data_IF_700204790385
#
_entry.id   IF_700204790385
#
_cell.length_a   1.000
_cell.length_b   1.000
_cell.length_c   1.000
_cell.angle_alpha   90.00
_cell.angle_beta   90.00
_cell.angle_gamma   90.00
#
_symmetry.space_group_name_H-M   'P 1'
#
loop_
_entity.id
_entity.type
_entity.pdbx_description
1 polymer ?
#
# COMPACT_ATOMS: atom_id res chain seq x y z
N UNK A 1 10.00 -53.45 -13.27
CA UNK A 1 10.17 -52.60 -12.01
C UNK A 1 11.09 -51.03 -12.75
N UNK A 2 12.33 -52.09 -13.59
CA UNK A 2 12.69 -50.55 -14.08
C UNK A 2 12.39 -49.54 -14.89
N UNK A 3 11.55 -50.13 -15.93
CA UNK A 3 10.48 -49.34 -17.33
C UNK A 3 9.70 -48.37 -16.60
N UNK A 4 9.16 -48.53 -15.11
CA UNK A 4 7.60 -47.96 -14.92
C UNK A 4 8.62 -46.78 -13.94
N UNK A 5 9.82 -47.00 -13.23
CA UNK A 5 10.40 -45.70 -12.76
C UNK A 5 10.99 -45.05 -13.78
N UNK A 6 11.08 -45.34 -15.13
CA UNK A 6 11.60 -44.46 -16.02
C UNK A 6 10.46 -43.56 -16.53
N UNK A 7 9.14 -44.05 -16.66
CA UNK A 7 8.01 -43.41 -17.08
C UNK A 7 7.97 -42.29 -16.16
N UNK A 8 7.64 -42.92 -14.60
CA UNK A 8 7.66 -41.88 -13.55
C UNK A 8 8.64 -40.67 -13.55
N UNK A 9 9.64 -40.76 -13.48
CA UNK A 9 10.54 -40.11 -13.89
C UNK A 9 10.40 -38.78 -14.99
N UNK A 10 10.75 -39.43 -16.54
CA UNK A 10 9.74 -38.85 -17.00
C UNK A 10 8.54 -37.93 -17.70
N UNK A 11 7.51 -38.33 -16.39
CA UNK A 11 6.13 -37.55 -15.97
C UNK A 11 6.38 -36.31 -15.50
N UNK A 12 7.79 -36.79 -14.47
CA UNK A 12 8.00 -35.34 -13.20
C UNK A 12 8.72 -34.58 -13.99
N UNK A 13 9.29 -34.65 -14.72
CA UNK A 13 10.86 -33.63 -16.06
C UNK A 13 9.56 -33.15 -17.01
N UNK A 14 8.70 -33.96 -17.91
CA UNK A 14 7.89 -33.43 -19.17
C UNK A 14 6.59 -32.08 -18.17
N UNK A 15 6.02 -32.86 -17.54
CA UNK A 15 5.01 -32.13 -16.53
C UNK A 15 5.65 -30.93 -15.70
N UNK A 16 5.92 -29.88 -16.01
CA UNK A 16 6.27 -28.75 -14.88
C UNK A 16 4.78 -29.24 -14.06
N UNK A 17 5.31 -29.30 -12.90
CA UNK A 17 4.42 -29.04 -11.52
C UNK A 17 4.13 -27.41 -11.14
N UNK A 18 2.96 -27.13 -12.33
CA UNK A 18 2.47 -26.06 -11.87
C UNK A 18 2.10 -26.58 -10.68
N UNK A 19 2.82 -25.92 -9.92
CA UNK A 19 1.81 -25.73 -7.99
C UNK A 19 0.98 -24.89 -8.35
N UNK A 20 -0.21 -25.23 -8.18
CA UNK A 20 -1.63 -24.75 -8.40
C UNK A 20 -1.11 -23.49 -7.20
N UNK A 21 -1.12 -22.28 -7.62
CA UNK A 21 -1.14 -21.41 -6.36
C UNK A 21 -2.30 -21.42 -5.75
N UNK A 22 -2.35 -22.39 -4.61
CA UNK A 22 -3.16 -22.28 -3.96
C UNK A 22 -3.30 -20.56 -3.34
N UNK A 23 -4.68 -20.15 -3.22
CA UNK A 23 -4.67 -18.83 -2.63
C UNK A 23 -3.70 -19.16 -1.52
N UNK A 24 -2.86 -18.09 -1.08
CA UNK A 24 -1.72 -18.01 -0.15
C UNK A 24 -2.53 -17.69 1.31
N UNK A 25 -2.20 -19.06 1.72
CA UNK A 25 -2.39 -18.69 3.63
C UNK A 25 -1.78 -17.65 4.05
N UNK A 26 -3.08 -17.22 5.43
CA UNK A 26 -2.63 -16.04 5.44
C UNK A 26 -1.14 -15.25 6.39
N UNK A 27 -0.22 -16.61 6.76
CA UNK A 27 1.48 -16.60 7.05
C UNK A 27 1.97 -16.15 5.91
N UNK A 28 1.31 -17.10 4.52
CA UNK A 28 2.10 -16.57 3.67
C UNK A 28 2.42 -15.24 3.31
N UNK A 29 0.79 -14.84 2.91
CA UNK A 29 0.94 -12.90 2.61
C UNK A 29 1.10 -12.39 3.66
N UNK A 30 1.07 -12.36 4.93
CA UNK A 30 1.74 -11.80 5.94
C UNK A 30 3.36 -11.43 5.74
N UNK A 31 4.11 -12.64 5.53
CA UNK A 31 5.25 -12.94 5.18
C UNK A 31 5.53 -11.67 4.15
N UNK A 32 4.68 -12.13 2.96
CA UNK A 32 4.88 -11.32 1.96
C UNK A 32 4.83 -9.70 2.05
N UNK A 33 4.29 -9.46 2.40
CA UNK A 33 3.72 -8.04 3.39
C UNK A 33 5.17 -7.22 4.20
N UNK A 34 5.55 -8.51 4.82
CA UNK A 34 6.32 -7.88 5.83
C UNK A 34 7.77 -7.87 4.82
N UNK A 35 8.29 -8.51 3.85
CA UNK A 35 9.06 -8.65 3.43
C UNK A 35 8.73 -7.03 2.13
N UNK A 36 7.36 -6.70 1.47
CA UNK A 36 7.42 -5.90 0.60
C UNK A 36 7.25 -4.51 1.82
N UNK A 37 7.59 -4.43 2.58
CA UNK A 37 7.75 -3.39 3.67
C UNK A 37 8.83 -3.20 3.88
N UNK A 38 9.42 -3.85 4.31
CA UNK A 38 11.02 -3.52 3.99
C UNK A 38 12.07 -3.79 2.43
N UNK A 39 11.25 -4.66 1.53
CA UNK A 39 11.87 -4.06 0.36
C UNK A 39 11.99 -2.22 0.00
N UNK A 40 10.84 -1.76 0.69
CA UNK A 40 10.18 -0.18 0.30
C UNK A 40 11.31 0.30 0.66
N UNK A 41 12.46 0.30 1.38
CA UNK A 41 13.44 0.93 1.97
C UNK A 41 14.73 0.54 1.03
N UNK A 42 15.61 1.98 1.08
CA UNK A 42 17.10 1.39 0.54
C UNK A 42 18.25 0.60 1.77
N UNK A 43 19.26 0.32 0.45
CA UNK A 43 20.00 -1.10 1.24
C UNK A 43 19.83 -2.12 0.67
N UNK A 44 21.02 -2.98 1.00
CA UNK A 44 21.74 -4.29 0.10
C UNK A 44 20.59 -5.17 0.70
N UNK A 45 19.85 -5.34 2.03
CA UNK A 45 19.07 -6.31 2.58
C UNK A 45 17.67 -5.45 1.71
N UNK A 46 16.84 -4.58 1.11
CA UNK A 46 16.30 -4.06 0.64
C UNK A 46 16.01 -4.67 -0.73
N UNK A 47 17.63 -4.41 -1.42
CA UNK A 47 17.63 -4.83 -2.58
C UNK A 47 17.36 -6.68 -3.01
N UNK A 48 18.31 -7.17 -1.56
CA UNK A 48 17.92 -9.00 -1.58
C UNK A 48 16.77 -9.24 -1.58
N UNK A 49 15.61 -8.22 -0.88
CA UNK A 49 14.22 -8.70 -0.78
C UNK A 49 13.15 -8.60 -2.06
N UNK A 50 13.42 -7.34 -2.77
CA UNK A 50 13.28 -7.23 -4.17
C UNK A 50 13.90 -8.69 -4.94
N UNK A 51 14.63 -8.77 -5.03
CA UNK A 51 14.81 -9.75 -6.16
C UNK A 51 14.61 -11.28 -5.53
N UNK A 52 14.25 -11.36 -4.26
CA UNK A 52 13.43 -12.50 -3.89
C UNK A 52 12.16 -12.19 -3.99
N UNK A 53 11.26 -11.34 -4.27
CA UNK A 53 9.93 -11.18 -4.78
C UNK A 53 10.09 -11.36 -5.98
N UNK A 54 10.64 -10.50 -6.76
CA UNK A 54 10.65 -11.02 -8.43
C UNK A 54 11.05 -12.29 -8.86
N UNK A 55 11.92 -12.94 -7.92
CA UNK A 55 11.58 -14.43 -8.15
C UNK A 55 10.54 -15.55 -7.90
N UNK A 56 9.78 -14.90 -7.05
CA UNK A 56 8.62 -15.28 -6.51
C UNK A 56 7.32 -15.07 -7.55
N UNK A 57 7.93 -14.11 -8.35
CA UNK A 57 7.00 -13.89 -9.72
C UNK A 57 6.09 -12.63 -9.57
N UNK A 58 6.55 -11.72 -8.47
CA UNK A 58 5.96 -10.31 -8.04
C UNK A 58 6.82 -9.50 -9.22
N UNK A 59 5.77 -8.54 -10.23
CA UNK A 59 6.58 -7.43 -10.70
C UNK A 59 6.87 -6.20 -9.86
N UNK A 60 7.44 -5.51 -9.85
CA UNK A 60 7.85 -3.88 -9.11
C UNK A 60 7.79 -2.99 -10.48
N UNK A 61 6.63 -1.85 -10.13
CA UNK A 61 5.88 -1.18 -11.21
C UNK A 61 6.11 0.13 -10.88
N UNK A 62 6.60 0.60 -9.55
CA UNK A 62 6.57 1.64 -9.43
C UNK A 62 7.56 1.85 -8.24
N UNK A 63 8.38 2.64 -8.31
CA UNK A 63 9.00 3.75 -6.69
C UNK A 63 9.21 5.40 -6.80
N UNK A 64 8.86 5.76 -5.95
CA UNK A 64 8.71 7.46 -5.43
C UNK A 64 8.33 8.58 -6.33
N UNK A 65 7.99 8.92 -5.72
CA UNK A 65 7.06 10.57 -6.16
C UNK A 65 7.95 11.64 -5.69
N UNK A 66 8.53 12.64 -6.51
CA UNK A 66 8.83 13.34 -5.73
C UNK A 66 7.60 14.58 -5.16
N UNK A 67 7.06 14.77 -4.08
CA UNK A 67 6.52 15.39 -3.38
C UNK A 67 5.99 16.69 -3.06
N UNK A 68 5.17 17.38 -2.51
CA UNK A 68 4.82 18.88 -2.42
C UNK A 68 5.65 19.64 -1.57
N UNK A 69 6.23 20.70 -1.63
CA UNK A 69 6.40 21.95 -0.68
C UNK A 69 7.31 20.53 -0.05
N UNK A 70 8.21 20.09 -0.76
CA UNK A 70 9.48 19.80 -0.08
C UNK A 70 9.52 18.01 0.83
N UNK A 71 8.01 18.11 1.07
CA UNK A 71 7.92 16.15 1.49
C UNK A 71 8.45 15.56 0.30
N UNK A 72 9.18 14.47 0.97
CA UNK A 72 8.87 13.28 -0.58
C UNK A 72 8.45 12.07 -0.16
N UNK A 73 7.20 11.74 -0.77
CA UNK A 73 6.82 10.89 -0.70
C UNK A 73 6.79 9.44 -1.36
N UNK A 74 6.99 8.43 -0.67
CA UNK A 74 7.63 7.01 -1.23
C UNK A 74 6.72 6.37 -1.28
N UNK A 75 6.28 5.31 -2.21
CA UNK A 75 5.89 3.98 -2.34
C UNK A 75 6.97 2.99 -3.21
N UNK A 76 6.27 1.79 -3.03
CA UNK A 76 6.98 0.63 -4.07
C UNK A 76 5.76 -0.24 -4.26
N UNK A 77 5.46 -0.07 -5.31
CA UNK A 77 4.55 -1.21 -5.68
C UNK A 77 4.36 -2.23 -6.77
N UNK A 78 4.08 -3.58 -6.59
CA UNK A 78 4.10 -5.16 -6.71
C UNK A 78 2.82 -5.33 -7.22
N UNK A 79 2.69 -5.95 -8.53
CA UNK A 79 2.03 -6.65 -8.87
C UNK A 79 1.86 -8.47 -9.24
N UNK A 80 1.14 -9.09 -9.02
CA UNK A 80 1.60 -10.44 -9.47
C UNK A 80 -0.05 -10.91 -9.81
N UNK A 81 0.63 -11.11 -11.06
CA UNK A 81 -0.52 -11.99 -11.87
C UNK A 81 -0.56 -13.49 -11.75
N UNK A 82 -2.10 -13.71 -11.41
CA UNK A 82 -2.10 -14.89 -11.29
C UNK A 82 -2.58 -15.95 -12.83
N UNK A 83 -3.12 -16.94 -12.72
CA UNK A 83 -2.99 -18.41 -14.35
C UNK A 83 -4.31 -17.63 -14.64
N UNK A 84 -5.35 -17.17 -14.60
CA UNK A 84 -6.35 -16.51 -14.44
C UNK A 84 -6.23 -15.26 -14.92
N UNK A 85 -5.60 -14.58 -14.49
CA UNK A 85 -5.40 -13.17 -15.36
C UNK A 85 -5.45 -11.99 -14.52
N UNK A 86 -5.91 -12.25 -13.25
CA UNK A 86 -6.55 -11.45 -12.03
C UNK A 86 -5.10 -10.92 -11.76
N UNK A 87 -5.17 -9.58 -11.06
CA UNK A 87 -3.52 -8.90 -10.37
C UNK A 87 -3.89 -8.23 -9.14
N UNK A 88 -3.13 -9.35 -8.41
CA UNK A 88 -3.06 -8.91 -6.91
C UNK A 88 -1.95 -7.57 -6.86
N UNK A 89 -2.84 -6.30 -6.41
CA UNK A 89 -1.75 -5.25 -6.11
C UNK A 89 -1.30 -5.36 -4.55
N UNK A 90 -0.08 -4.84 -4.50
CA UNK A 90 0.66 -5.13 -3.05
C UNK A 90 1.03 -3.12 -2.89
N UNK A 91 1.06 -2.39 -2.35
CA UNK A 91 1.80 -0.90 -2.34
C UNK A 91 2.71 -0.99 -0.87
N UNK A 92 3.60 -0.69 -0.37
CA UNK A 92 4.43 -0.91 0.50
C UNK A 92 5.26 0.48 0.53
N UNK A 93 4.40 1.16 1.31
CA UNK A 93 5.18 2.47 2.18
C UNK A 93 6.31 2.01 2.97
N UNK A 94 7.55 2.73 3.30
CA UNK A 94 8.80 2.84 3.87
C UNK A 94 8.75 3.88 4.53
N UNK A 95 8.79 3.23 5.96
CA UNK A 95 9.12 4.16 7.00
C UNK A 95 10.03 4.80 7.30
N UNK A 96 10.75 5.44 7.79
CA UNK A 96 11.94 7.23 8.58
C UNK A 96 13.32 5.64 7.57
N UNK A 97 13.76 5.62 6.70
CA UNK A 97 15.35 5.96 7.00
C UNK A 97 16.17 6.58 7.24
N UNK A 98 15.51 8.02 7.09
CA UNK A 98 16.46 8.96 8.29
C UNK A 98 16.17 9.22 9.35
N UNK A 99 16.47 8.26 10.33
CA UNK A 99 15.08 7.85 11.64
C UNK A 99 14.72 9.23 12.82
N UNK A 100 15.95 9.82 13.01
CA UNK A 100 15.95 10.72 13.90
C UNK A 100 15.16 12.16 13.60
N UNK A 101 15.63 12.58 12.17
CA UNK A 101 15.07 13.67 11.37
C UNK A 101 13.60 13.85 11.26
N UNK A 102 13.16 13.05 10.52
CA UNK A 102 11.72 12.88 10.47
C UNK A 102 11.03 12.54 11.55
N UNK A 103 11.09 11.89 12.00
CA UNK A 103 10.50 11.36 13.38
C UNK A 103 10.41 12.83 13.84
N UNK A 104 11.47 13.45 14.64
CA UNK A 104 11.16 14.39 15.36
C UNK A 104 10.26 15.96 14.51
N UNK A 105 10.72 16.15 12.66
CA UNK A 105 9.75 17.08 11.97
C UNK A 105 8.63 16.32 11.51
N UNK A 106 8.12 14.91 12.10
CA UNK A 106 7.02 15.06 11.85
C UNK A 106 5.74 15.81 13.36
N UNK A 107 5.25 16.80 12.01
CA UNK A 107 4.35 17.91 12.55
C UNK A 107 3.38 16.98 14.19
N UNK A 108 3.59 17.03 15.14
CA UNK A 108 2.35 17.16 15.88
C UNK A 108 1.25 17.61 15.81
N UNK A 109 0.99 18.05 14.66
CA UNK A 109 -0.40 19.17 14.37
C UNK A 109 -1.45 18.00 14.07
N UNK A 110 -2.15 18.01 14.44
CA UNK A 110 -3.73 17.51 13.50
C UNK A 110 -4.45 17.96 12.12
N UNK A 111 -4.55 17.53 10.96
CA UNK A 111 -5.20 17.77 9.94
C UNK A 111 -6.58 17.08 9.98
N UNK A 112 -7.69 17.76 9.55
CA UNK A 112 -8.89 17.21 9.37
C UNK A 112 -8.52 16.75 7.72
N UNK A 113 -9.53 15.36 7.54
CA UNK A 113 -9.42 14.26 7.08
C UNK A 113 -10.89 13.91 6.09
N UNK A 114 -10.96 13.81 4.87
CA UNK A 114 -11.88 13.74 4.34
C UNK A 114 -11.96 14.28 3.14
N UNK A 115 -13.07 14.61 1.99
CA UNK A 115 -13.19 15.40 0.35
C UNK A 115 -13.41 13.77 -0.14
N UNK A 116 -13.80 14.11 -1.80
CA UNK A 116 -13.80 12.38 -2.81
C UNK A 116 -12.95 12.89 -4.01
N UNK A 117 -12.11 13.65 -3.63
CA UNK A 117 -11.07 14.52 -5.38
C UNK A 117 -9.79 15.05 -4.03
N UNK A 118 -8.63 14.72 -4.80
CA UNK A 118 -7.69 15.05 -4.45
C UNK A 118 -7.78 16.43 -4.35
N UNK A 119 -7.97 17.28 -5.05
CA UNK A 119 -8.51 18.97 -4.89
C UNK A 119 -9.21 19.03 -3.60
N UNK A 120 -10.21 18.36 -3.71
CA UNK A 120 -10.87 18.34 -1.95
C UNK A 120 -9.80 18.08 -0.74
N UNK A 121 -9.02 17.03 -1.08
CA UNK A 121 -8.13 16.62 -0.18
C UNK A 121 -7.29 17.55 0.75
N UNK A 122 -6.74 18.59 0.11
CA UNK A 122 -5.68 19.64 -0.05
C UNK A 122 -6.62 20.75 0.83
N UNK A 123 -8.05 20.94 0.23
CA UNK A 123 -9.02 22.19 0.76
C UNK A 123 -9.12 21.46 2.42
N UNK A 124 -9.73 20.29 2.49
CA UNK A 124 -10.48 19.92 4.05
C UNK A 124 -8.70 20.10 4.55
N UNK A 125 -7.87 19.40 4.06
CA UNK A 125 -6.42 19.39 5.17
C UNK A 125 -6.15 20.79 5.53
N UNK A 126 -6.62 21.59 5.03
CA UNK A 126 -5.95 23.14 5.09
C UNK A 126 -7.46 24.17 6.04
N UNK A 127 -8.39 23.28 6.48
CA UNK A 127 -9.76 23.86 6.77
C UNK A 127 -8.63 24.88 8.38
N UNK A 128 -9.27 25.70 8.73
CA UNK A 128 -8.89 26.05 9.77
C UNK A 128 -9.22 25.78 11.13
N UNK A 129 -8.19 25.72 12.07
CA UNK A 129 -8.41 24.91 13.66
C UNK A 129 -9.80 25.30 14.28
N UNK A 130 -10.37 26.15 13.87
CA UNK A 130 -11.57 26.94 14.89
C UNK A 130 -13.20 25.97 13.90
N UNK A 131 -12.92 25.45 12.79
CA UNK A 131 -13.67 24.47 12.50
C UNK A 131 -13.54 23.27 12.46
N UNK A 132 -12.71 22.55 12.75
CA UNK A 132 -12.42 21.35 12.99
C UNK A 132 -13.76 20.88 13.82
N UNK A 133 -14.46 21.07 14.35
CA UNK A 133 -15.17 20.28 15.23
C UNK A 133 -15.64 19.08 14.60
N UNK A 134 -15.89 18.12 15.47
CA UNK A 134 -16.27 16.76 15.07
C UNK A 134 -15.93 16.05 13.96
N UNK A 135 -14.68 16.95 12.88
CA UNK A 135 -14.45 16.26 11.93
C UNK A 135 -13.52 15.10 12.18
N UNK A 136 -12.90 14.42 10.97
CA UNK A 136 -11.90 13.18 11.10
C UNK A 136 -10.70 14.05 11.21
N UNK A 137 -9.77 13.83 12.09
CA UNK A 137 -8.58 14.30 12.32
C UNK A 137 -7.43 13.38 12.37
N UNK A 138 -6.16 13.83 11.69
CA UNK A 138 -5.57 12.98 11.25
C UNK A 138 -4.31 13.21 11.58
N UNK A 139 -2.82 12.62 12.07
CA UNK A 139 -1.87 13.31 12.57
C UNK A 139 -1.08 14.16 10.97
N UNK A 140 -0.54 15.43 11.25
CA UNK A 140 -0.02 16.03 9.68
C UNK A 140 0.49 15.92 8.89
N UNK A 141 1.45 14.82 9.39
CA UNK A 141 3.13 14.15 8.92
C UNK A 141 2.56 13.28 7.96
N UNK A 142 2.02 12.62 8.39
CA UNK A 142 1.44 11.07 7.90
C UNK A 142 0.17 11.49 6.94
N UNK A 143 -0.36 12.44 7.03
CA UNK A 143 -1.35 12.91 5.85
C UNK A 143 -0.64 13.44 4.60
N UNK A 144 0.58 14.68 4.67
CA UNK A 144 1.48 14.87 4.20
C UNK A 144 2.26 14.02 3.24
N UNK A 145 3.11 13.08 4.07
CA UNK A 145 3.76 12.32 3.74
C UNK A 145 2.48 10.74 2.37
N UNK A 146 1.64 10.63 2.62
CA UNK A 146 0.28 9.99 1.82
C UNK A 146 -0.05 10.88 1.09
N UNK A 147 -0.22 11.95 1.42
CA UNK A 147 -0.13 12.98 -0.29
C UNK A 147 0.79 13.13 -1.34
N UNK A 148 1.89 13.24 -0.24
CA UNK A 148 3.30 13.29 -1.65
C UNK A 148 3.36 11.78 -2.29
N UNK A 149 3.19 10.69 -1.56
CA UNK A 149 3.01 9.46 -1.85
C UNK A 149 2.16 8.87 -3.11
N UNK A 150 0.83 9.32 -2.96
CA UNK A 150 -0.33 9.17 -4.14
C UNK A 150 -0.79 9.78 -4.38
N UNK A 151 -1.54 10.96 -3.90
CA UNK A 151 -1.97 12.19 -4.34
C UNK A 151 -1.19 13.76 -4.62
N UNK A 152 0.07 13.20 -4.82
CA UNK A 152 0.72 14.52 -5.79
C UNK A 152 1.97 14.21 -6.94
N UNK A 153 1.64 15.29 -8.02
CA UNK A 153 2.43 14.93 -9.57
C UNK A 153 1.34 14.08 -10.35
N UNK A 154 0.50 14.56 -10.98
CA UNK A 154 0.00 14.03 -11.85
C UNK A 154 0.49 14.06 -13.43
N UNK A 155 1.67 13.23 -13.36
CA UNK A 155 2.54 13.41 -15.04
C UNK A 155 1.40 12.84 -16.17
N UNK A 156 0.46 12.19 -15.88
CA UNK A 156 -0.22 12.29 -17.17
C UNK A 156 -1.77 12.80 -16.84
N UNK A 157 -2.20 13.64 -15.82
CA UNK A 157 -2.96 14.46 -15.76
C UNK A 157 -3.90 13.91 -14.25
N UNK A 158 -3.49 12.51 -13.92
CA UNK A 158 -4.14 11.85 -12.69
C UNK A 158 -3.36 11.73 -12.02
N UNK A 159 -2.98 11.88 -10.47
CA UNK A 159 -2.69 11.08 -9.15
C UNK A 159 -2.33 9.67 -9.55
N UNK A 160 -1.21 9.30 -8.75
CA UNK A 160 -0.74 7.71 -8.74
C UNK A 160 -2.26 6.97 -7.81
N UNK A 161 -2.73 7.36 -6.54
CA UNK A 161 -3.60 7.05 -6.26
C UNK A 161 -5.29 6.89 -7.19
N UNK A 162 -5.36 8.22 -7.93
CA UNK A 162 -6.56 8.15 -8.83
C UNK A 162 -6.62 7.28 -9.73
N UNK A 163 -4.97 7.34 -10.53
CA UNK A 163 -5.14 5.91 -11.39
C UNK A 163 -5.30 4.73 -10.92
N UNK A 164 -4.72 4.50 -9.32
CA UNK A 164 -4.76 3.29 -8.55
C UNK A 164 -6.62 3.18 -8.49
N UNK A 165 -7.13 4.13 -7.56
CA UNK A 165 -8.59 3.70 -7.62
C UNK A 165 -10.00 3.83 -8.37
N UNK A 166 -9.09 4.19 -10.15
CA UNK A 166 -9.30 4.24 -11.16
C UNK A 166 -10.02 2.74 -11.81
N UNK A 167 -8.56 2.12 -11.83
CA UNK A 167 -8.38 0.73 -12.38
C UNK A 167 -8.76 -0.28 -11.01
N UNK A 168 -9.09 -0.14 -9.79
CA UNK A 168 -9.83 -1.20 -9.18
C UNK A 168 -11.26 -1.21 -9.07
N UNK A 169 -11.35 0.14 -9.37
CA UNK A 169 -13.17 0.40 -9.47
C UNK A 169 -13.41 -0.72 -10.78
N UNK A 170 -12.78 -0.74 -12.24
CA UNK A 170 -12.95 -0.86 -13.19
C UNK A 170 -12.91 -2.72 -13.08
N UNK A 171 -11.81 -2.98 -11.45
CA UNK A 171 -11.65 -4.67 -11.68
C UNK A 171 -12.49 -5.19 -10.43
N UNK A 172 -14.04 -5.27 -9.88
CA UNK A 172 -14.39 -5.24 -8.50
C UNK A 172 -13.71 -6.21 -8.24
N UNK A 173 -13.42 -7.74 -9.17
CA UNK A 173 -12.82 -8.96 -8.33
C UNK A 173 -11.07 -8.96 -7.60
N UNK A 174 -10.33 -7.55 -8.33
CA UNK A 174 -9.29 -7.44 -7.94
C UNK A 174 -8.84 -6.67 -5.95
N UNK A 175 -7.88 -7.47 -5.59
CA UNK A 175 -7.47 -6.88 -4.42
C UNK A 175 -6.51 -6.14 -4.30
N UNK A 176 -6.56 -4.79 -3.56
CA UNK A 176 -5.06 -4.03 -3.15
C UNK A 176 -4.78 -3.78 -1.94
N UNK A 177 -3.23 -4.88 -1.78
CA UNK A 177 -2.65 -5.04 -0.46
C UNK A 177 -2.40 -3.35 0.04
N UNK A 178 -1.98 -3.01 0.65
CA UNK A 178 -1.45 -1.99 1.57
C UNK A 178 -0.37 -1.58 3.09
N UNK A 179 0.38 -2.01 2.67
CA UNK A 179 1.56 -2.44 4.01
C UNK A 179 3.04 -1.16 4.13
N UNK A 180 2.91 -1.56 5.49
CA UNK A 180 4.03 -0.78 5.87
C UNK A 180 4.60 -0.45 7.30
N UNK A 181 5.67 -0.25 7.59
CA UNK A 181 6.80 -0.45 9.12
C UNK A 181 6.64 0.94 9.61
N UNK A 182 6.11 1.45 10.97
CA UNK A 182 6.15 2.57 11.53
C UNK A 182 5.40 3.46 10.98
N UNK A 183 6.43 4.66 10.09
CA UNK A 183 5.34 6.17 9.72
C UNK A 183 5.05 5.53 7.92
N UNK A 184 5.21 3.99 7.67
CA UNK A 184 4.64 3.60 6.49
C UNK A 184 3.62 2.95 6.83
N UNK A 185 3.37 2.36 8.00
CA UNK A 185 2.10 1.76 8.55
C UNK A 185 0.73 2.59 8.45
N UNK A 186 1.35 3.96 9.25
CA UNK A 186 0.45 5.06 9.24
C UNK A 186 0.17 6.02 8.02
N UNK A 187 1.04 5.68 6.76
CA UNK A 187 0.59 6.01 5.54
C UNK A 187 -0.27 5.00 4.67
N UNK A 188 -0.43 3.71 4.70
CA UNK A 188 -0.86 2.86 4.63
C UNK A 188 -2.56 2.65 4.87
N UNK A 189 -2.64 2.88 6.21
CA UNK A 189 -3.91 3.17 6.59
C UNK A 189 -4.94 4.43 5.97
N UNK A 190 -4.01 5.69 5.92
CA UNK A 190 -4.91 6.98 5.38
C UNK A 190 -4.65 6.61 4.10
N UNK A 191 -3.71 6.03 3.22
CA UNK A 191 -3.87 5.61 1.69
C UNK A 191 -4.99 4.66 1.22
N UNK A 192 -5.74 3.90 2.18
CA UNK A 192 -6.74 2.88 2.16
C UNK A 192 -7.99 3.79 2.57
N UNK A 193 -8.28 4.56 3.40
CA UNK A 193 -8.94 5.77 3.49
C UNK A 193 -9.57 6.60 2.66
N UNK A 194 -8.11 6.87 1.86
CA UNK A 194 -8.40 8.01 0.56
C UNK A 194 -9.24 7.73 -0.68
N UNK A 195 -8.42 5.92 -0.64
CA UNK A 195 -8.96 5.03 -1.78
C UNK A 195 -10.61 4.98 -1.82
N UNK A 196 -11.11 4.73 -0.45
CA UNK A 196 -12.21 4.47 -0.28
C UNK A 196 -12.87 5.30 -0.70
N UNK A 197 -12.47 6.58 0.06
CA UNK A 197 -13.29 8.15 0.07
C UNK A 197 -13.30 8.76 -1.75
N UNK A 198 -12.20 8.00 -2.79
CA UNK A 198 -12.70 8.24 -4.30
C UNK A 198 -13.61 6.92 -4.36
N UNK A 199 -14.11 5.66 -3.85
CA UNK A 199 -15.09 5.06 -3.91
C UNK A 199 -14.45 3.88 -4.55
N UNK A 200 -13.28 3.48 -3.64
CA UNK A 200 -12.98 1.95 -3.96
C UNK A 200 -13.90 0.95 -3.30
N UNK A 201 -14.08 -0.03 -3.29
CA UNK A 201 -14.88 -1.02 -2.34
C UNK A 201 -14.12 -1.26 -1.44
N UNK A 202 -14.57 -1.88 0.20
CA UNK A 202 -13.64 -1.76 1.41
C UNK A 202 -13.91 -3.11 1.05
N UNK A 203 -14.08 -4.24 0.27
CA UNK A 203 -13.75 -5.56 0.44
C UNK A 203 -12.28 -5.68 -0.68
N UNK A 204 -11.70 -5.11 -1.35
CA UNK A 204 -11.01 -4.50 -2.29
C UNK A 204 -9.55 -4.20 -1.69
N UNK A 205 -10.13 -3.53 -0.27
CA UNK A 205 -8.56 -2.87 0.23
C UNK A 205 -8.46 -3.52 1.83
N UNK A 206 -7.13 -4.30 1.85
CA UNK A 206 -6.47 -4.94 2.58
C UNK A 206 -5.27 -3.68 3.19
N UNK A 207 -5.39 -4.14 4.48
CA UNK A 207 -4.13 -2.96 5.20
C UNK A 207 -3.69 -3.90 6.46
N UNK A 208 -2.42 -4.24 6.38
CA UNK A 208 -1.83 -5.15 7.06
C UNK A 208 -0.45 -3.81 7.68
N UNK A 209 -0.38 -3.27 8.79
CA UNK A 209 0.79 -2.60 9.58
C UNK A 209 1.68 -3.15 10.35
N UNK A 210 3.02 -2.50 10.63
CA UNK A 210 4.13 -3.57 11.16
C UNK A 210 4.48 -2.36 12.23
N UNK A 211 3.81 -2.22 13.67
CA UNK A 211 4.54 -1.30 14.23
C UNK A 211 3.56 0.30 14.18
N UNK A 212 2.51 0.50 13.72
CA UNK A 212 1.95 1.85 13.01
C UNK A 212 1.47 2.82 14.18
N UNK A 213 2.25 3.73 14.39
CA UNK A 213 1.91 4.54 15.49
C UNK A 213 0.06 5.03 15.50
N UNK A 214 -0.58 5.79 16.41
CA UNK A 214 -1.92 5.95 16.26
C UNK A 214 -2.24 7.14 14.86
N UNK A 215 -3.20 6.61 14.52
CA UNK A 215 -3.18 7.83 12.93
C UNK A 215 -3.79 8.88 13.36
N UNK A 216 -4.86 8.67 13.74
CA UNK A 216 -6.23 9.62 13.58
C UNK A 216 -6.96 9.78 15.08
N UNK A 217 -7.65 10.38 15.40
CA UNK A 217 -9.29 10.96 16.18
C UNK A 217 -10.50 9.19 16.17
N UNK A 218 -11.11 9.68 17.26
CA UNK A 218 -12.35 8.25 16.83
C UNK A 218 -13.20 9.26 16.27
N UNK A 219 -13.25 10.13 15.63
CA UNK A 219 -14.07 10.82 14.07
C UNK A 219 -13.37 10.19 13.38
N UNK A 220 -12.54 9.92 13.17
CA UNK A 220 -11.67 9.36 12.09
C UNK A 220 -11.82 7.66 12.07
N UNK A 221 -11.44 6.91 13.05
CA UNK A 221 -11.77 5.57 13.57
C UNK A 221 -13.30 5.30 12.99
N UNK A 222 -14.14 6.12 14.06
CA UNK A 222 -15.95 5.99 13.12
C UNK A 222 -16.23 5.90 12.12
N UNK A 223 -15.53 7.16 11.13
CA UNK A 223 -15.93 7.04 9.36
C UNK A 223 -15.28 6.19 8.94
N UNK A 224 -13.85 5.68 9.38
CA UNK A 224 -13.52 4.63 8.15
C UNK A 224 -13.08 2.67 8.94
N UNK A 225 -13.81 2.93 10.02
CA UNK A 225 -13.42 1.74 10.73
C UNK A 225 -14.05 -0.10 9.77
N UNK A 226 -15.16 0.54 8.52
CA UNK A 226 -15.53 -0.22 8.17
C UNK A 226 -15.69 -0.29 6.64
N UNK A 227 -14.49 0.99 6.23
CA UNK A 227 -13.87 1.16 4.89
C UNK A 227 -13.02 0.30 4.07
N UNK A 228 -12.24 -0.56 4.57
CA UNK A 228 -11.24 -1.40 4.72
C UNK A 228 -11.34 -2.19 5.52
N UNK A 229 -9.99 -3.67 5.21
CA UNK A 229 -9.68 -4.44 6.27
C UNK A 229 -8.46 -3.60 7.09
N UNK A 230 -8.76 -3.91 8.24
CA UNK A 230 -6.82 -3.61 8.88
C UNK A 230 -6.70 -4.60 10.04
#
# INVERSE_FOLDING_TARGET
>A
MKVLQLVILLCVLVFPLRAFAATPDLPALLFVEAAASEAAYSGEFSELLRARLTAAGWEIVGAETVGHRGTVGRFFHMVRRDADGAELHLIAFPGTERGSDIWTDLRMKRAAFGGHAPAEFLAVRDTPKEERGGMPLVHRGFLDYCQAALFTDAAEGETAGERLAADLRAHPSEKLYLTGHSLGGAAAILAAARLSDLGVSPDQLIVTTFGAPAVGNKDFVRTYQDRFTL
#
